data_IF_320993604297
#
_entry.id   IF_320993604297
#
_cell.length_a   1.000
_cell.length_b   1.000
_cell.length_c   1.000
_cell.angle_alpha   90.00
_cell.angle_beta   90.00
_cell.angle_gamma   90.00
#
_symmetry.space_group_name_H-M   'P 1'
#
loop_
_entity.id
_entity.type
_entity.pdbx_description
1 polymer ?
#
# COMPACT_ATOMS: atom_id res chain seq x y z
N UNK A 1 20.30 3.53 1.30
CA UNK A 1 20.81 1.59 0.58
C UNK A 1 22.03 1.23 1.51
N UNK A 2 23.05 2.11 2.24
CA UNK A 2 24.20 1.51 2.19
C UNK A 2 23.67 0.48 3.65
N UNK A 3 22.63 1.00 4.70
CA UNK A 3 22.50 0.77 5.80
C UNK A 3 21.51 -0.63 5.55
N UNK A 4 20.65 -0.03 4.52
CA UNK A 4 19.67 -1.84 4.09
C UNK A 4 20.40 -2.63 3.68
N UNK A 5 21.78 -2.76 3.14
CA UNK A 5 22.65 -3.41 2.36
C UNK A 5 23.38 -3.81 4.27
N UNK A 6 23.85 -3.47 4.94
CA UNK A 6 24.11 -3.80 5.65
C UNK A 6 23.93 -4.76 6.93
N UNK A 7 22.26 -4.21 7.37
CA UNK A 7 21.46 -5.30 7.16
C UNK A 7 21.17 -6.83 6.99
N UNK A 8 21.17 -7.12 5.79
CA UNK A 8 20.97 -8.11 4.71
C UNK A 8 22.58 -8.78 4.54
N UNK A 9 23.44 -8.09 4.38
CA UNK A 9 24.84 -9.09 3.59
C UNK A 9 25.42 -9.35 4.77
N UNK A 10 25.89 -10.94 4.69
CA UNK A 10 26.78 -11.22 5.75
C UNK A 10 28.43 -11.61 4.83
N UNK A 11 28.08 -11.54 3.67
CA UNK A 11 29.29 -12.28 3.15
C UNK A 11 29.20 -13.35 2.19
N UNK A 12 27.51 -13.71 2.33
CA UNK A 12 27.78 -15.40 1.53
C UNK A 12 26.36 -15.12 0.48
N UNK A 13 26.06 -14.33 0.54
CA UNK A 13 24.65 -13.61 -0.22
C UNK A 13 24.76 -13.91 -1.64
N UNK A 14 24.28 -13.99 -2.46
CA UNK A 14 24.12 -14.08 -4.37
C UNK A 14 22.99 -13.01 -3.78
N UNK A 15 24.04 -11.16 -4.65
CA UNK A 15 22.68 -10.51 -4.83
C UNK A 15 22.23 -10.46 -6.22
N UNK A 16 21.36 -9.70 -6.61
CA UNK A 16 20.94 -9.53 -7.81
C UNK A 16 20.18 -7.88 -8.00
N UNK A 17 21.11 -6.82 -8.75
CA UNK A 17 20.52 -5.48 -8.76
C UNK A 17 19.71 -5.57 -10.31
N UNK A 18 18.31 -5.45 -10.39
CA UNK A 18 17.53 -5.61 -11.40
C UNK A 18 17.70 -3.77 -11.72
N UNK A 19 17.64 -3.73 -13.22
CA UNK A 19 17.58 -2.20 -13.66
C UNK A 19 18.71 -1.56 -13.18
N UNK A 20 18.78 -0.03 -13.80
CA UNK A 20 20.22 0.72 -13.92
C UNK A 20 20.36 1.40 -12.91
N UNK A 21 18.92 1.65 -11.57
CA UNK A 21 18.94 2.44 -10.48
C UNK A 21 19.70 1.60 -9.29
N UNK A 22 19.20 0.37 -10.05
CA UNK A 22 19.67 -0.49 -8.82
C UNK A 22 21.39 -1.34 -9.11
N UNK A 23 21.77 -0.95 -10.40
CA UNK A 23 23.33 -1.00 -10.93
C UNK A 23 24.26 -0.15 -10.19
N UNK A 24 23.50 0.92 -9.90
CA UNK A 24 24.52 1.94 -9.34
C UNK A 24 24.76 1.59 -7.94
N UNK A 25 24.73 0.50 -7.06
CA UNK A 25 24.93 0.18 -5.85
C UNK A 25 25.80 -1.04 -5.96
N UNK A 26 26.31 -1.27 -7.31
CA UNK A 26 26.99 -2.71 -7.64
C UNK A 26 28.24 -2.75 -6.64
N UNK A 27 29.19 -1.34 -5.98
CA UNK A 27 30.14 -1.18 -5.15
C UNK A 27 29.35 -2.08 -3.97
N UNK A 28 29.05 -1.23 -3.29
CA UNK A 28 28.11 -1.70 -2.01
C UNK A 28 27.59 -3.15 -1.98
N UNK A 29 26.91 -3.64 -2.87
CA UNK A 29 26.34 -4.77 -2.93
C UNK A 29 27.47 -6.15 -2.97
N UNK A 30 28.81 -5.46 -3.50
CA UNK A 30 29.93 -6.01 -4.02
C UNK A 30 30.94 -6.21 -2.70
N UNK A 31 30.91 -5.36 -1.77
CA UNK A 31 31.48 -5.53 -0.76
C UNK A 31 31.03 -5.97 0.50
N UNK A 32 29.83 -6.71 0.43
CA UNK A 32 28.80 -7.31 1.41
C UNK A 32 28.44 -8.94 0.89
N UNK A 33 28.36 -9.28 -0.11
CA UNK A 33 27.90 -10.07 -0.87
C UNK A 33 29.04 -11.72 -0.93
N UNK A 34 29.22 -12.60 -1.75
CA UNK A 34 29.34 -13.11 -2.13
C UNK A 34 29.67 -13.13 -3.65
N UNK A 35 29.00 -12.82 -4.14
CA UNK A 35 28.57 -12.64 -5.72
C UNK A 35 27.36 -11.31 -6.05
N UNK A 36 27.93 -11.18 -6.90
CA UNK A 36 26.62 -9.97 -7.28
C UNK A 36 26.05 -10.12 -9.14
N UNK A 37 24.83 -10.25 -9.30
CA UNK A 37 24.54 -9.97 -10.63
C UNK A 37 23.60 -8.76 -11.18
N UNK A 38 24.07 -8.83 -11.68
CA UNK A 38 23.63 -7.01 -12.74
C UNK A 38 22.71 -7.26 -13.58
N UNK A 39 21.09 -7.26 -13.73
CA UNK A 39 20.11 -7.19 -14.41
C UNK A 39 19.73 -6.25 -14.94
N UNK A 40 20.11 -5.95 -16.44
CA UNK A 40 19.74 -4.74 -17.58
C UNK A 40 19.20 -4.98 -18.46
N UNK A 41 18.28 -4.10 -19.24
CA UNK A 41 17.67 -4.70 -20.20
C UNK A 41 18.53 -4.28 -21.74
N UNK A 42 18.90 -2.95 -21.36
CA UNK A 42 19.72 -2.50 -22.97
C UNK A 42 21.45 -2.96 -22.86
N UNK A 43 21.63 -3.00 -23.68
CA UNK A 43 23.32 -3.37 -24.18
C UNK A 43 24.28 -2.48 -23.68
N UNK A 44 23.94 -1.28 -23.44
CA UNK A 44 25.03 0.00 -23.32
C UNK A 44 24.95 0.16 -21.98
N UNK A 45 23.71 -0.07 -21.29
CA UNK A 45 24.33 -0.41 -19.73
C UNK A 45 24.60 -1.55 -19.41
N UNK A 46 24.68 -2.44 -19.90
CA UNK A 46 25.58 -3.86 -19.70
C UNK A 46 27.04 -3.49 -20.21
N UNK A 47 27.18 -2.97 -20.80
CA UNK A 47 28.29 -2.37 -21.39
C UNK A 47 29.11 -1.95 -20.12
N UNK A 48 28.42 -0.69 -20.21
CA UNK A 48 28.90 0.01 -18.95
C UNK A 48 29.24 0.04 -17.54
N UNK A 49 27.93 -1.32 -17.29
CA UNK A 49 28.33 -2.26 -15.89
C UNK A 49 29.50 -3.46 -15.78
N UNK A 50 29.80 -3.52 -16.97
CA UNK A 50 30.84 -4.43 -17.63
C UNK A 50 32.15 -3.84 -16.81
N UNK A 51 32.47 -2.66 -17.49
CA UNK A 51 33.78 -1.70 -17.46
C UNK A 51 33.60 -0.95 -16.00
N UNK A 52 32.81 -0.51 -15.55
CA UNK A 52 32.40 -0.45 -14.35
C UNK A 52 33.15 -1.63 -13.29
N UNK A 53 32.30 -2.22 -13.17
CA UNK A 53 32.78 -3.82 -12.54
C UNK A 53 34.40 -3.96 -12.84
N UNK A 54 35.00 -4.20 -13.90
CA UNK A 54 36.36 -4.10 -14.32
C UNK A 54 37.00 -2.88 -13.50
N UNK A 55 37.05 -1.55 -13.81
CA UNK A 55 37.54 -0.37 -13.30
C UNK A 55 37.72 -0.95 -12.01
N UNK A 56 36.54 -1.03 -11.05
CA UNK A 56 36.54 -1.70 -9.60
C UNK A 56 37.58 -2.32 -8.89
N UNK A 57 38.18 -3.11 -9.87
CA UNK A 57 38.58 -5.00 -9.44
C UNK A 57 37.41 -5.68 -9.07
N UNK A 58 36.18 -5.63 -9.49
CA UNK A 58 34.96 -6.38 -9.29
C UNK A 58 34.57 -7.50 -10.42
N UNK A 59 35.75 -7.76 -11.40
CA UNK A 59 34.73 -7.89 -12.06
C UNK A 59 34.94 -9.97 -12.07
N UNK A 60 35.76 -10.33 -11.29
CA UNK A 60 35.55 -11.73 -10.71
C UNK A 60 34.37 -12.16 -9.86
N UNK A 61 34.26 -10.76 -9.57
CA UNK A 61 32.35 -11.26 -8.73
C UNK A 61 31.25 -10.73 -9.19
N UNK A 62 31.35 -9.94 -9.95
CA UNK A 62 29.92 -9.06 -10.48
C UNK A 62 29.80 -9.95 -12.02
N UNK A 63 28.75 -10.36 -12.29
CA UNK A 63 28.30 -11.13 -13.35
C UNK A 63 27.66 -9.62 -14.04
N UNK A 64 27.44 -9.60 -15.38
CA UNK A 64 26.37 -8.93 -15.93
C UNK A 64 25.55 -9.49 -17.05
N UNK A 65 24.19 -10.04 -16.94
CA UNK A 65 23.25 -10.31 -17.65
C UNK A 65 22.06 -9.24 -18.33
N UNK A 66 22.16 -9.35 -19.50
CA UNK A 66 21.25 -8.34 -20.45
C UNK A 66 19.68 -9.56 -20.75
N UNK A 67 19.13 -8.95 -20.39
CA UNK A 67 17.85 -9.37 -19.94
C UNK A 67 16.95 -8.65 -19.61
N UNK A 68 15.28 -8.91 -20.33
CA UNK A 68 13.95 -8.16 -20.00
C UNK A 68 13.33 -8.43 -18.36
N UNK A 69 12.95 -7.62 -17.60
CA UNK A 69 13.40 -7.59 -15.51
C UNK A 69 11.90 -8.45 -15.97
N UNK A 70 11.03 -8.63 -16.67
CA UNK A 70 9.27 -9.28 -16.56
C UNK A 70 10.34 -10.87 -17.58
N UNK A 71 11.28 -10.95 -17.52
CA UNK A 71 11.13 -12.32 -18.02
C UNK A 71 12.69 -12.93 -17.74
N UNK A 72 13.63 -12.25 -17.19
CA UNK A 72 14.99 -12.45 -16.77
C UNK A 72 14.68 -13.98 -15.77
N UNK A 73 15.77 -15.05 -16.24
CA UNK A 73 15.47 -16.10 -14.92
C UNK A 73 17.02 -16.28 -14.95
N UNK A 74 17.60 -16.61 -13.65
CA UNK A 74 18.71 -17.10 -13.46
C UNK A 74 19.37 -18.45 -13.55
N UNK A 75 20.37 -19.02 -13.64
CA UNK A 75 20.90 -20.51 -13.26
C UNK A 75 20.72 -20.80 -11.97
N UNK A 76 21.47 -19.60 -11.28
CA UNK A 76 21.73 -19.49 -9.58
C UNK A 76 20.44 -18.62 -9.10
N UNK A 77 19.21 -18.59 -8.69
CA UNK A 77 18.73 -17.48 -8.10
C UNK A 77 19.40 -16.52 -6.75
N UNK A 78 18.58 -15.48 -6.58
CA UNK A 78 19.56 -15.03 -5.73
C UNK A 78 18.62 -14.84 -4.00
N UNK A 79 19.82 -14.99 -3.03
CA UNK A 79 19.41 -14.58 -1.41
C UNK A 79 18.67 -13.24 -1.19
N UNK A 80 19.40 -12.45 -2.50
CA UNK A 80 18.57 -10.70 -2.07
C UNK A 80 18.37 -10.39 -3.77
N UNK A 81 16.99 -9.55 -3.75
CA UNK A 81 16.97 -9.05 -5.33
C UNK A 81 16.69 -7.85 -4.46
N UNK A 82 17.42 -6.51 -5.27
CA UNK A 82 17.09 -5.47 -4.90
C UNK A 82 16.42 -4.76 -6.84
N UNK A 83 15.50 -4.15 -6.07
CA UNK A 83 14.59 -3.09 -7.33
C UNK A 83 14.03 -2.01 -6.88
N UNK A 84 14.81 -0.57 -8.00
CA UNK A 84 13.98 0.72 -7.14
C UNK A 84 12.82 1.10 -7.77
N UNK A 85 11.75 1.05 -7.35
CA UNK A 85 10.30 1.67 -8.18
C UNK A 85 10.86 2.53 -8.23
N UNK A 86 10.17 3.23 -9.52
CA UNK A 86 10.31 5.09 -10.06
C UNK A 86 8.63 5.42 -9.85
N UNK A 87 7.79 4.39 -9.82
CA UNK A 87 6.31 5.08 -9.83
C UNK A 87 5.69 5.56 -8.25
N UNK A 88 5.56 6.37 -7.85
CA UNK A 88 4.62 6.79 -6.68
C UNK A 88 3.40 5.54 -6.92
N UNK A 89 2.70 4.97 -6.01
CA UNK A 89 2.17 4.02 -5.77
C UNK A 89 1.81 2.73 -6.78
N UNK A 90 2.85 2.98 -8.00
CA UNK A 90 3.14 1.66 -8.58
C UNK A 90 1.84 1.81 -9.89
N UNK A 91 1.33 3.25 -9.98
CA UNK A 91 0.34 3.49 -10.73
C UNK A 91 0.71 3.48 -12.53
N UNK A 92 2.03 3.56 -12.70
CA UNK A 92 2.56 4.20 -14.11
C UNK A 92 3.27 3.15 -13.97
N UNK A 93 4.18 2.57 -15.63
CA UNK A 93 4.76 1.62 -15.84
C UNK A 93 5.22 0.01 -14.73
N UNK A 94 5.95 -0.66 -15.58
CA UNK A 94 5.88 -2.32 -14.87
C UNK A 94 6.33 -2.62 -13.95
N UNK A 95 6.52 -0.79 -12.45
CA UNK A 95 7.65 -1.68 -11.25
C UNK A 95 6.62 -2.85 -10.57
N UNK A 96 5.12 -3.05 -10.60
CA UNK A 96 4.25 -4.00 -9.87
C UNK A 96 4.49 -5.15 -10.59
N UNK A 97 4.65 -5.45 -11.67
CA UNK A 97 4.87 -6.95 -12.84
C UNK A 97 6.50 -7.18 -12.54
N UNK A 98 7.51 -6.41 -12.70
CA UNK A 98 8.92 -6.18 -12.17
C UNK A 98 8.94 -6.82 -11.19
N UNK A 99 8.83 -6.17 -10.06
CA UNK A 99 8.69 -6.83 -8.82
C UNK A 99 8.12 -8.30 -7.94
N UNK A 100 7.03 -8.81 -8.86
CA UNK A 100 6.20 -10.04 -8.67
C UNK A 100 7.18 -10.71 -9.54
N UNK A 101 7.48 -10.50 -10.57
CA UNK A 101 8.18 -11.72 -11.92
C UNK A 101 9.52 -11.60 -10.90
N UNK A 102 10.38 -10.62 -10.16
CA UNK A 102 11.79 -10.97 -9.26
C UNK A 102 11.10 -11.86 -7.89
N UNK A 103 10.10 -11.58 -7.42
CA UNK A 103 10.06 -12.55 -6.63
C UNK A 103 9.86 -13.91 -6.45
N UNK A 104 8.95 -14.26 -7.73
CA UNK A 104 8.50 -15.95 -8.45
C UNK A 104 9.84 -16.34 -8.90
N UNK A 105 10.38 -15.40 -10.07
CA UNK A 105 11.94 -16.07 -10.79
C UNK A 105 13.66 -16.06 -10.39
N UNK A 106 13.55 -14.86 -9.85
CA UNK A 106 15.29 -14.50 -9.58
C UNK A 106 15.04 -14.63 -8.53
N UNK A 107 14.48 -15.10 -7.41
CA UNK A 107 14.41 -14.52 -5.75
C UNK A 107 14.46 -16.05 -5.24
N UNK A 108 15.29 -16.52 -4.63
CA UNK A 108 15.12 -18.16 -3.51
C UNK A 108 14.05 -17.98 -2.62
N UNK A 109 13.67 -19.08 -2.40
CA UNK A 109 12.40 -19.05 -1.48
C UNK A 109 13.23 -19.07 0.11
N UNK A 110 13.08 -18.06 0.89
CA UNK A 110 12.97 -17.36 2.32
C UNK A 110 14.35 -16.32 1.64
N UNK A 111 14.25 -15.96 0.47
CA UNK A 111 15.44 -14.73 -0.07
C UNK A 111 14.34 -13.35 0.68
N UNK A 112 15.17 -12.49 0.55
CA UNK A 112 14.74 -11.07 0.66
C UNK A 112 14.96 -9.93 -0.12
N UNK A 113 13.39 -9.22 -0.76
CA UNK A 113 13.30 -8.40 -1.65
C UNK A 113 13.84 -6.81 -1.09
N UNK A 114 14.64 -6.10 -1.78
CA UNK A 114 14.60 -4.55 -1.82
C UNK A 114 13.93 -3.93 -2.61
N UNK A 115 12.41 -3.32 -2.37
CA UNK A 115 12.19 -2.60 -1.12
C UNK A 115 11.32 -4.34 -0.86
N UNK A 116 11.22 -4.05 0.66
CA UNK A 116 10.51 -5.04 1.37
C UNK A 116 9.30 -4.59 1.12
N UNK A 117 8.22 -3.74 1.22
CA UNK A 117 7.61 -3.19 1.07
C UNK A 117 7.00 -1.61 0.76
N UNK A 118 6.14 -1.26 -0.11
CA UNK A 118 5.59 -0.19 0.08
C UNK A 118 3.98 0.55 0.64
N UNK A 119 4.30 1.34 1.53
CA UNK A 119 2.77 1.82 1.82
C UNK A 119 2.33 3.39 1.11
N UNK A 120 0.98 2.56 0.83
CA UNK A 120 0.49 4.08 -0.15
C UNK A 120 -0.15 5.12 0.55
N UNK A 121 0.01 6.42 0.76
CA UNK A 121 -0.27 7.49 1.31
C UNK A 121 -1.40 8.23 0.85
N UNK A 122 -2.61 8.94 0.99
CA UNK A 122 -2.78 10.11 0.86
C UNK A 122 -3.13 11.15 1.57
N UNK A 123 -3.46 11.93 0.95
CA UNK A 123 -4.11 13.55 1.67
C UNK A 123 -5.18 14.28 0.95
N UNK A 124 -6.20 14.86 1.74
CA UNK A 124 -7.13 15.83 0.86
C UNK A 124 -6.20 17.03 0.39
N UNK A 125 -6.19 17.21 -0.59
CA UNK A 125 -5.47 18.47 -1.28
C UNK A 125 -6.41 19.38 -2.42
N UNK A 126 -6.05 20.84 -1.66
CA UNK A 126 -6.70 21.52 -3.10
C UNK A 126 -5.63 21.34 -4.91
N UNK A 127 -6.07 20.68 -5.03
CA UNK A 127 -5.33 19.66 -6.75
C UNK A 127 -5.81 21.72 -7.51
N UNK A 128 -4.46 21.88 -8.49
CA UNK A 128 -4.22 22.69 -9.10
C UNK A 128 -5.15 21.98 -10.84
N UNK A 129 -6.42 22.49 -11.05
CA UNK A 129 -6.73 22.01 -12.04
C UNK A 129 -7.01 22.61 -13.52
N UNK A 130 -7.32 24.06 -12.76
CA UNK A 130 -7.04 25.17 -14.05
C UNK A 130 -5.42 25.58 -14.76
N UNK A 131 -5.28 26.11 -16.04
CA UNK A 131 -4.20 26.34 -16.47
C UNK A 131 -4.53 27.09 -17.97
N UNK A 132 -4.35 28.43 -17.63
CA UNK A 132 -4.62 29.17 -19.12
C UNK A 132 -5.69 29.56 -19.65
N UNK A 133 -7.10 29.38 -18.37
CA UNK A 133 -8.22 29.41 -18.91
C UNK A 133 -8.46 27.77 -19.49
N UNK A 134 -8.04 26.63 -19.33
CA UNK A 134 -8.33 25.69 -19.65
C UNK A 134 -8.73 24.51 -17.98
N UNK A 135 -9.77 24.07 -18.08
CA UNK A 135 -9.82 22.90 -16.83
C UNK A 135 -9.51 21.57 -16.96
N UNK A 136 -8.20 20.78 -16.70
CA UNK A 136 -7.72 19.76 -17.00
C UNK A 136 -7.48 18.84 -15.55
N UNK A 137 -8.78 17.58 -15.41
CA UNK A 137 -8.90 17.31 -14.30
C UNK A 137 -8.28 15.72 -14.38
N UNK A 138 -6.87 15.69 -14.64
CA UNK A 138 -5.88 15.01 -14.98
C UNK A 138 -5.10 14.23 -13.70
N UNK A 139 -4.75 13.37 -13.13
CA UNK A 139 -3.58 12.64 -12.86
C UNK A 139 -2.35 13.46 -12.72
N UNK A 140 -1.08 13.72 -12.08
CA UNK A 140 -0.26 14.28 -12.56
C UNK A 140 0.86 14.36 -11.55
N UNK A 141 2.28 13.96 -12.09
CA UNK A 141 3.41 14.67 -11.04
C UNK A 141 3.09 15.83 -10.54
N UNK A 142 3.58 15.78 -9.42
CA UNK A 142 3.73 17.49 -8.45
C UNK A 142 5.27 18.15 -8.79
N UNK A 143 4.99 19.01 -9.52
CA UNK A 143 6.40 19.71 -9.80
C UNK A 143 7.28 19.97 -8.40
N UNK A 144 8.72 19.93 -8.67
CA UNK A 144 9.16 20.72 -7.23
C UNK A 144 9.03 21.93 -6.94
N UNK A 145 8.83 22.13 -5.74
CA UNK A 145 8.34 23.39 -5.42
C UNK A 145 7.33 23.77 -5.49
N UNK A 146 5.99 22.75 -6.59
CA UNK A 146 4.74 23.22 -6.46
C UNK A 146 3.49 23.24 -5.47
N UNK A 147 2.86 24.38 -4.88
CA UNK A 147 2.25 24.66 -3.82
C UNK A 147 1.24 23.57 -3.64
N UNK A 148 0.91 23.04 -2.69
CA UNK A 148 -0.11 22.31 -3.02
C UNK A 148 -0.84 22.71 -1.21
N UNK A 149 -2.13 23.36 -1.49
CA UNK A 149 -2.86 23.08 -0.24
C UNK A 149 -3.18 21.98 0.75
N UNK A 150 -2.94 21.65 1.69
CA UNK A 150 -3.09 20.17 1.95
C UNK A 150 -4.27 20.01 3.21
N UNK A 151 -5.42 19.51 3.20
CA UNK A 151 -6.69 19.68 3.74
C UNK A 151 -6.76 18.32 4.91
N UNK A 152 -5.95 17.61 5.12
CA UNK A 152 -6.35 16.70 6.01
C UNK A 152 -4.43 16.02 6.24
N UNK A 153 -4.86 15.32 7.23
CA UNK A 153 -3.82 14.46 8.07
C UNK A 153 -3.33 12.95 6.73
N UNK A 154 -2.02 12.83 6.66
CA UNK A 154 -1.42 11.98 5.79
C UNK A 154 -2.24 10.68 6.15
N UNK A 155 -2.98 10.03 5.52
CA UNK A 155 -3.89 8.45 5.86
C UNK A 155 -3.08 7.35 4.58
N UNK A 156 -2.84 6.73 5.21
CA UNK A 156 -2.29 4.82 4.82
C UNK A 156 -3.74 4.46 4.16
N UNK A 157 -3.78 4.15 3.06
CA UNK A 157 -4.56 3.28 1.82
C UNK A 157 -3.90 1.53 2.00
N UNK A 158 -3.00 1.26 1.35
CA UNK A 158 -2.47 0.25 1.14
C UNK A 158 -0.72 0.25 1.21
N UNK A 159 -1.05 -1.57 1.72
CA UNK A 159 0.76 -1.90 1.75
C UNK A 159 0.92 -2.73 1.16
N UNK A 160 1.96 -2.51 0.00
CA UNK A 160 2.16 -4.08 -0.35
C UNK A 160 3.22 -4.57 -0.15
N UNK A 161 3.57 -5.70 0.11
CA UNK A 161 4.61 -6.48 0.62
C UNK A 161 5.23 -7.51 -0.83
N UNK A 162 6.33 -7.45 -1.37
CA UNK A 162 7.10 -7.89 -2.23
C UNK A 162 7.37 -9.06 -1.80
N UNK A 163 8.01 -9.69 -0.80
CA UNK A 163 8.84 -10.95 -0.66
C UNK A 163 7.12 -12.16 -0.67
N UNK A 164 6.64 -11.82 0.02
CA UNK A 164 4.84 -12.45 -0.22
C UNK A 164 4.46 -12.83 -1.54
N UNK A 165 4.80 -13.86 -2.04
CA UNK A 165 4.63 -14.63 -3.24
C UNK A 165 2.92 -14.15 -4.16
N UNK A 166 2.34 -13.44 -3.19
CA UNK A 166 0.84 -12.99 -3.23
C UNK A 166 0.96 -12.36 -4.84
N UNK A 167 -0.29 -12.81 -5.46
CA UNK A 167 -0.49 -12.37 -6.77
C UNK A 167 -0.39 -10.96 -6.95
N UNK A 168 -0.32 -10.41 -8.27
CA UNK A 168 -0.12 -9.10 -8.59
C UNK A 168 -2.02 -8.63 -8.32
N UNK A 169 -2.42 -7.47 -7.55
CA UNK A 169 -3.66 -7.83 -7.48
C UNK A 169 -4.13 -6.98 -9.48
N UNK A 170 -5.45 -7.73 -9.73
CA UNK A 170 -5.73 -7.50 -10.80
C UNK A 170 -6.53 -5.87 -10.77
N UNK A 171 -6.65 -5.37 -9.62
CA UNK A 171 -6.86 -4.10 -9.54
C UNK A 171 -7.39 -3.69 -8.40
N UNK A 172 -7.64 -1.87 -7.76
CA UNK A 172 -8.10 -1.42 -6.71
C UNK A 172 -9.44 -0.76 -6.65
N UNK A 173 -10.11 -0.83 -6.29
CA UNK A 173 -11.51 -0.26 -6.05
C UNK A 173 -11.86 -0.05 -5.11
N UNK A 174 -11.38 0.58 -4.16
CA UNK A 174 -12.11 0.70 -2.83
C UNK A 174 -12.45 2.40 -2.41
N UNK A 175 -13.42 2.14 -1.55
CA UNK A 175 -13.41 3.80 -0.63
C UNK A 175 -12.72 3.65 0.96
N UNK A 176 -12.34 4.76 1.29
CA UNK A 176 -11.53 5.19 2.35
C UNK A 176 -12.31 6.65 2.67
N UNK A 177 -12.61 6.82 3.94
CA UNK A 177 -12.68 7.91 4.84
C UNK A 177 -12.03 8.74 5.06
N UNK A 178 -11.58 9.93 4.99
CA UNK A 178 -10.53 11.20 5.19
C UNK A 178 -11.16 12.45 6.43
N UNK A 179 -10.87 12.78 7.16
CA UNK A 179 -11.41 13.93 8.15
C UNK A 179 -10.59 15.36 7.40
N UNK A 180 -11.02 16.28 7.17
CA UNK A 180 -10.72 17.24 7.43
C UNK A 180 -10.46 17.72 8.07
N UNK A 181 -8.80 18.16 8.43
CA UNK A 181 -8.21 19.08 9.30
C UNK A 181 -8.73 20.70 9.07
N UNK A 182 -8.52 21.20 7.91
CA UNK A 182 -8.90 22.42 7.29
C UNK A 182 -10.01 22.37 6.52
N UNK A 183 -10.83 23.44 6.85
CA UNK A 183 -11.68 24.01 6.03
C UNK A 183 -11.47 24.27 4.34
N UNK A 184 -11.97 24.27 3.41
CA UNK A 184 -11.67 24.77 1.85
C UNK A 184 -12.52 24.05 1.17
N UNK A 185 -11.25 24.27 -0.15
CA UNK A 185 -12.28 23.24 -1.57
C UNK A 185 -10.90 22.28 -1.56
N UNK A 186 -11.87 20.78 -1.09
CA UNK A 186 -11.61 19.53 -1.77
C UNK A 186 -11.36 19.40 -2.93
N UNK A 187 -10.33 19.61 -4.01
CA UNK A 187 -10.95 19.27 -5.51
C UNK A 187 -9.91 17.85 -6.03
N UNK A 188 -8.93 17.38 -4.40
CA UNK A 188 -8.77 15.94 -5.19
C UNK A 188 -7.58 16.00 -4.38
N UNK A 189 -6.52 14.50 -4.62
CA UNK A 189 -5.74 14.14 -3.42
C UNK A 189 -4.15 14.53 -3.89
N UNK A 190 -3.27 14.52 -3.01
CA UNK A 190 -2.00 14.64 -3.01
C UNK A 190 -1.29 13.28 -2.39
N UNK A 191 -0.90 12.25 -3.86
CA UNK A 191 -0.71 10.70 -3.07
C UNK A 191 1.09 10.46 -3.37
N UNK A 192 0.94 10.24 -2.39
CA UNK A 192 3.04 9.68 -1.99
C UNK A 192 3.24 7.99 -1.19
N UNK A 193 4.37 7.91 -1.44
CA UNK A 193 4.75 6.62 -0.91
C UNK A 193 5.68 6.27 0.54
N UNK A 194 5.71 5.40 1.01
CA UNK A 194 6.65 5.15 2.05
C UNK A 194 7.62 3.67 1.73
N UNK A 195 8.53 4.12 1.35
CA UNK A 195 9.14 2.98 1.04
C UNK A 195 10.06 1.74 2.00
N UNK A 196 9.83 1.07 2.73
CA UNK A 196 10.64 0.28 3.86
C UNK A 196 11.97 -0.89 2.47
N UNK A 197 12.79 -0.40 2.79
CA UNK A 197 14.03 -0.94 1.88
C UNK A 197 14.07 -2.42 2.30
N UNK A 198 14.50 -2.72 3.92
CA UNK A 198 14.49 -3.79 5.28
C UNK A 198 13.51 -3.53 6.36
N UNK A 199 13.29 -4.38 6.90
CA UNK A 199 12.64 -4.49 8.63
C UNK A 199 13.67 -3.14 9.46
N UNK A 200 12.64 -1.53 9.41
CA UNK A 200 13.28 -0.94 10.37
C UNK A 200 14.34 0.52 9.26
N UNK A 201 13.91 0.10 8.09
CA UNK A 201 14.95 1.02 7.55
C UNK A 201 13.68 1.39 6.09
N UNK A 202 13.53 2.60 6.00
CA UNK A 202 12.26 2.99 5.18
C UNK A 202 12.73 4.57 4.94
N UNK A 203 12.08 4.96 3.94
CA UNK A 203 12.40 5.81 3.03
C UNK A 203 10.76 6.72 2.77
N UNK A 204 10.67 7.81 2.38
CA UNK A 204 9.60 8.40 2.28
C UNK A 204 9.70 8.77 0.63
N UNK A 205 9.33 8.44 -0.73
CA UNK A 205 9.36 8.24 -1.86
C UNK A 205 9.80 9.55 -2.90
N UNK A 206 8.58 10.14 -2.33
CA UNK A 206 8.73 11.64 -2.62
C UNK A 206 10.44 12.17 -3.18
N UNK A 207 11.33 11.38 -2.26
CA UNK A 207 12.82 11.78 -2.42
C UNK A 207 13.94 11.30 -3.46
N UNK A 208 13.10 9.75 -4.05
CA UNK A 208 13.86 9.02 -4.97
C UNK A 208 13.27 8.10 -5.87
N UNK A 209 11.93 8.64 -5.89
CA UNK A 209 10.81 7.82 -6.68
C UNK A 209 10.27 9.14 -7.07
N UNK A 210 9.42 9.57 -8.43
CA UNK A 210 8.98 10.44 -8.95
C UNK A 210 7.70 11.29 -7.61
N UNK A 211 8.13 12.67 -7.81
CA UNK A 211 7.17 13.56 -6.91
C UNK A 211 6.05 12.76 -6.75
N UNK A 212 5.13 13.65 -5.64
CA UNK A 212 4.02 12.81 -5.63
C UNK A 212 2.66 13.30 -6.60
N UNK A 213 1.94 12.05 -6.98
CA UNK A 213 0.79 12.61 -7.43
C UNK A 213 -0.20 13.33 -7.11
N UNK A 214 0.00 14.37 -8.07
CA UNK A 214 -2.18 15.26 -7.88
C UNK A 214 -2.67 14.71 -8.30
N UNK A 215 -3.78 14.22 -8.15
CA UNK A 215 -5.23 13.35 -8.37
C UNK A 215 -6.42 14.37 -8.32
N UNK A 216 -6.69 15.00 -9.15
CA UNK A 216 -7.82 15.29 -9.16
C UNK A 216 -9.07 15.00 -8.82
N UNK A 217 -10.39 14.76 -8.40
CA UNK A 217 -11.30 14.92 -8.15
C UNK A 217 -12.27 14.84 -9.50
N UNK A 218 -13.32 14.16 -9.88
CA UNK A 218 -14.18 14.32 -10.94
C UNK A 218 -15.15 16.05 -10.59
N UNK A 219 -15.17 15.73 -9.17
CA UNK A 219 -15.92 17.44 -9.11
C UNK A 219 -15.04 17.63 -7.50
N UNK A 220 -15.17 19.18 -7.37
CA UNK A 220 -14.70 19.39 -5.92
C UNK A 220 -15.63 19.78 -5.43
N UNK A 221 -15.50 18.90 -4.05
CA UNK A 221 -16.08 19.28 -2.69
C UNK A 221 -15.64 20.62 -1.84
N UNK A 222 -16.59 21.62 -1.58
CA UNK A 222 -16.85 22.17 -0.24
C UNK A 222 -16.44 21.51 0.91
N UNK A 223 -15.31 21.61 1.86
CA UNK A 223 -15.44 20.59 3.13
C UNK A 223 -15.22 21.84 4.32
N UNK A 224 -15.36 21.90 5.22
CA UNK A 224 -15.36 22.65 6.71
C UNK A 224 -14.49 21.46 7.66
N UNK A 225 -13.28 22.19 9.10
CA UNK A 225 -12.85 21.88 9.29
C UNK A 225 -13.35 20.29 10.27
N UNK A 226 -13.23 19.84 10.67
CA UNK A 226 -13.60 18.06 11.13
C UNK A 226 -14.86 17.31 10.30
N UNK A 227 -15.01 18.21 9.01
CA UNK A 227 -16.12 16.88 7.94
C UNK A 227 -15.32 15.62 7.32
N UNK A 228 -16.41 15.32 7.07
CA UNK A 228 -15.23 13.95 6.68
C UNK A 228 -16.03 13.49 5.22
N UNK A 229 -14.75 12.83 4.25
CA UNK A 229 -15.09 12.51 2.95
C UNK A 229 -15.06 11.07 2.89
N UNK A 230 -15.69 10.76 2.00
CA UNK A 230 -15.46 9.49 1.51
C UNK A 230 -15.06 9.86 0.17
N UNK A 231 -14.13 9.31 -0.23
CA UNK A 231 -13.54 8.73 -1.17
C UNK A 231 -12.66 7.46 -2.12
N UNK A 232 -13.19 7.59 -2.98
CA UNK A 232 -13.43 6.43 -3.92
C UNK A 232 -12.30 6.74 -5.10
N UNK A 233 -11.43 5.54 -4.71
CA UNK A 233 -10.24 5.41 -5.31
C UNK A 233 -10.23 3.82 -6.30
N UNK A 234 -9.87 3.97 -7.83
CA UNK A 234 -9.82 3.01 -8.72
C UNK A 234 -8.54 2.76 -9.32
N UNK A 235 -8.40 2.16 -9.60
CA UNK A 235 -6.92 1.79 -10.68
C UNK A 235 -6.56 0.64 -10.55
N UNK A 236 -5.55 0.51 -11.72
CA UNK A 236 -4.52 -0.70 -11.82
C UNK A 236 -3.50 -0.63 -12.03
N UNK A 237 -2.50 -1.53 -11.20
CA UNK A 237 -1.27 -1.30 -11.50
C UNK A 237 -0.49 -0.93 -12.89
N UNK A 238 0.50 -0.23 -13.02
CA UNK A 238 0.85 -0.06 -14.62
C UNK A 238 -0.05 -0.08 -15.51
N UNK A 239 -1.12 0.20 -15.03
CA UNK A 239 -1.99 0.54 -16.08
C UNK A 239 -2.35 2.36 -16.91
N UNK A 240 -1.09 3.00 -16.20
CA UNK A 240 -0.78 4.68 -16.35
C UNK A 240 -1.93 5.51 -14.97
N UNK A 241 -1.38 6.72 -14.93
CA UNK A 241 -2.66 7.43 -14.17
C UNK A 241 -4.36 8.31 -14.79
N UNK A 242 -3.93 7.85 -16.20
CA UNK A 242 -4.85 8.37 -17.20
C UNK A 242 -6.28 7.31 -17.10
N UNK A 243 -5.51 6.24 -16.73
CA UNK A 243 -6.99 4.98 -16.02
C UNK A 243 -7.76 5.02 -14.70
N UNK A 244 -6.78 5.51 -13.89
CA UNK A 244 -7.02 6.28 -12.17
C UNK A 244 -8.25 6.87 -12.33
N UNK A 245 -9.03 6.49 -11.27
CA UNK A 245 -10.01 7.61 -11.12
C UNK A 245 -10.42 7.40 -9.92
N UNK A 246 -10.46 8.85 -9.12
CA UNK A 246 -11.04 9.41 -7.67
C UNK A 246 -12.26 10.41 -7.56
N UNK A 247 -12.67 9.99 -6.85
CA UNK A 247 -13.89 10.68 -6.52
C UNK A 247 -14.37 11.24 -5.27
N UNK A 248 -14.82 12.14 -4.81
CA UNK A 248 -15.40 12.31 -3.47
C UNK A 248 -16.53 13.32 -2.73
N UNK A 249 -17.24 12.93 -2.13
CA UNK A 249 -18.23 13.22 -1.31
C UNK A 249 -18.30 13.64 0.01
N UNK A 250 -18.60 14.78 0.76
CA UNK A 250 -18.76 14.46 2.18
C UNK A 250 -19.62 13.13 2.47
N UNK A 251 -19.43 12.61 3.45
CA UNK A 251 -19.36 11.18 4.10
C UNK A 251 -21.03 12.36 4.69
N UNK A 252 -22.21 12.04 4.26
CA UNK A 252 -23.60 12.54 5.24
C UNK A 252 -22.98 12.65 7.07
N UNK A 253 -22.77 13.79 7.32
CA UNK A 253 -22.66 13.59 8.92
C UNK A 253 -23.70 12.80 9.17
N UNK A 254 -22.85 12.02 10.21
CA UNK A 254 -23.42 11.01 11.60
C UNK A 254 -24.09 12.27 12.28
N UNK A 255 -24.73 12.86 11.93
CA UNK A 255 -25.54 14.69 12.79
C UNK A 255 -26.62 13.45 12.46
N UNK A 256 -27.17 13.35 13.66
CA UNK A 256 -28.98 12.96 13.85
C UNK A 256 -29.90 12.13 13.33
N UNK A 257 -28.98 10.99 12.48
CA UNK A 257 -29.54 9.99 11.83
C UNK A 257 -29.82 8.81 12.97
N UNK A 258 -30.40 8.34 13.18
CA UNK A 258 -30.73 6.82 14.17
C UNK A 258 -30.12 6.00 13.29
N UNK A 259 -28.68 5.65 14.02
CA UNK A 259 -28.10 3.83 13.52
C UNK A 259 -29.04 3.29 14.56
N UNK A 260 -29.29 2.42 13.44
CA UNK A 260 -29.75 0.52 14.11
C UNK A 260 -29.30 0.97 15.73
N UNK A 261 -30.37 0.27 16.66
CA UNK A 261 -30.11 0.54 17.40
C UNK A 261 -29.53 -1.06 17.60
N UNK A 262 -28.60 -0.63 18.65
CA UNK A 262 -27.49 -2.14 19.52
C UNK A 262 -28.06 -3.71 19.06
N UNK A 263 -29.59 -3.84 19.83
CA UNK A 263 -30.61 -4.55 19.61
C UNK A 263 -31.07 -5.15 18.48
N UNK A 264 -31.51 -4.18 16.99
CA UNK A 264 -31.65 -4.10 16.25
C UNK A 264 -31.28 -5.91 15.59
N UNK A 265 -32.92 -6.72 14.93
CA UNK A 265 -32.40 -8.00 14.43
C UNK A 265 -31.21 -8.34 13.54
N UNK A 266 -30.90 -6.95 12.14
CA UNK A 266 -29.67 -7.32 11.69
C UNK A 266 -27.97 -6.71 12.45
N UNK A 267 -28.20 -5.99 13.04
CA UNK A 267 -27.25 -6.17 13.79
C UNK A 267 -26.59 -6.99 14.94
N UNK A 268 -27.85 -7.36 15.66
CA UNK A 268 -27.71 -8.84 16.27
C UNK A 268 -27.24 -10.23 15.49
N UNK A 269 -27.43 -10.41 14.36
CA UNK A 269 -27.12 -11.34 13.49
C UNK A 269 -25.86 -11.10 13.08
N UNK A 270 -25.57 -10.09 12.88
CA UNK A 270 -24.37 -9.28 12.33
C UNK A 270 -22.96 -10.06 13.52
N UNK A 271 -23.66 -9.75 14.74
CA UNK A 271 -22.73 -9.65 15.95
C UNK A 271 -22.52 -11.42 15.63
N UNK A 272 -23.56 -12.12 15.89
CA UNK A 272 -23.43 -13.69 15.91
C UNK A 272 -22.40 -14.16 15.21
N UNK A 273 -22.53 -13.74 14.10
CA UNK A 273 -21.73 -14.05 12.31
C UNK A 273 -20.15 -13.41 12.99
N UNK A 274 -20.22 -12.27 13.77
CA UNK A 274 -18.52 -11.86 13.59
C UNK A 274 -17.74 -12.79 15.49
N UNK A 275 -18.92 -13.16 16.05
CA UNK A 275 -18.43 -14.00 17.35
C UNK A 275 -17.72 -15.20 16.65
N UNK A 276 -18.59 -15.98 15.95
CA UNK A 276 -18.41 -16.87 15.14
C UNK A 276 -16.82 -16.92 14.41
N UNK A 277 -17.04 -16.00 14.04
CA UNK A 277 -15.13 -15.81 13.53
C UNK A 277 -14.74 -15.78 14.18
N UNK A 278 -14.68 -14.96 15.48
CA UNK A 278 -13.84 -14.87 16.41
C UNK A 278 -13.33 -16.05 16.93
N UNK A 279 -14.42 -16.66 17.52
CA UNK A 279 -13.90 -18.04 17.70
C UNK A 279 -13.23 -19.22 16.89
N UNK A 280 -13.59 -18.89 15.92
CA UNK A 280 -13.22 -19.91 14.74
C UNK A 280 -11.80 -19.19 14.70
N UNK A 281 -10.90 -18.25 14.88
CA UNK A 281 -9.65 -17.66 14.69
C UNK A 281 -9.00 -18.51 15.93
N UNK A 282 -9.97 -17.75 17.23
CA UNK A 282 -9.22 -19.14 18.64
C UNK A 282 -9.20 -20.26 18.38
N UNK A 283 -9.75 -21.38 17.72
CA UNK A 283 -9.43 -22.73 17.62
C UNK A 283 -8.41 -22.64 16.83
N UNK A 284 -8.26 -21.92 15.94
CA UNK A 284 -6.88 -21.77 15.08
C UNK A 284 -5.51 -21.42 16.03
N UNK A 285 -5.81 -21.30 17.13
CA UNK A 285 -4.48 -20.62 17.68
C UNK A 285 -4.01 -19.08 17.93
N UNK A 286 -4.96 -18.37 16.99
CA UNK A 286 -4.23 -17.23 16.85
C UNK A 286 -5.23 -15.91 17.29
N UNK A 287 -5.84 -16.55 18.69
CA UNK A 287 -6.29 -15.17 19.16
C UNK A 287 -5.31 -14.43 19.83
N UNK A 288 -4.23 -14.54 19.63
CA UNK A 288 -2.77 -13.68 20.59
C UNK A 288 -2.50 -13.03 19.22
N UNK A 289 -2.65 -13.40 17.94
CA UNK A 289 -2.29 -11.99 17.23
C UNK A 289 -3.14 -10.99 16.76
N UNK A 290 -5.01 -11.61 17.00
CA UNK A 290 -5.74 -10.70 16.83
C UNK A 290 -6.01 -10.00 18.04
N UNK A 291 -5.16 -10.58 19.02
CA UNK A 291 -5.34 -8.99 20.23
C UNK A 291 -4.11 -8.02 20.26
N UNK A 292 -3.50 -8.33 19.93
CA UNK A 292 -2.73 -7.39 19.12
C UNK A 292 -2.83 -6.57 18.47
N UNK A 293 -3.22 -6.71 17.40
CA UNK A 293 -3.83 -6.15 16.38
C UNK A 293 -5.22 -5.15 16.96
N UNK A 294 -6.45 -5.70 17.24
CA UNK A 294 -7.42 -4.65 17.86
C UNK A 294 -6.54 -3.79 19.53
N UNK A 295 -5.07 -4.35 20.25
CA UNK A 295 -5.00 -3.06 21.42
C UNK A 295 -4.13 -2.29 20.54
N UNK A 296 -3.90 -2.25 18.98
CA UNK A 296 -3.28 -1.07 18.35
C UNK A 296 -4.76 -0.27 17.62
N UNK A 297 -6.21 -0.39 17.99
CA UNK A 297 -7.03 -0.01 17.01
C UNK A 297 -7.86 0.72 18.41
N UNK A 298 -7.59 0.31 19.61
CA UNK A 298 -8.23 1.12 20.62
C UNK A 298 -7.91 2.50 21.16
N UNK A 299 -6.82 2.88 21.05
CA UNK A 299 -5.94 4.02 21.21
C UNK A 299 -5.16 4.01 19.82
N UNK A 300 -6.24 4.48 19.34
CA UNK A 300 -5.61 5.52 17.60
C UNK A 300 -4.39 6.66 17.42
N UNK A 301 -3.34 5.70 17.44
CA UNK A 301 -2.52 6.79 17.49
C UNK A 301 -2.10 6.72 15.70
N UNK A 302 -2.85 7.46 15.06
CA UNK A 302 -3.01 8.07 13.89
C UNK A 302 -4.29 6.79 13.27
N UNK A 303 -4.58 6.91 11.87
CA UNK A 303 -6.22 6.83 11.36
C UNK A 303 -5.80 5.76 10.49
N UNK A 304 -5.58 4.48 10.89
CA UNK A 304 -5.52 3.47 10.51
C UNK A 304 -6.65 2.92 10.32
N UNK A 305 -7.70 2.13 8.87
CA UNK A 305 -8.40 1.82 8.67
C UNK A 305 -8.99 0.90 9.33
N UNK A 306 -9.52 1.27 10.54
CA UNK A 306 -9.94 0.11 11.70
C UNK A 306 -10.69 -1.37 11.88
N UNK A 307 -11.67 -1.25 10.04
CA UNK A 307 -12.02 -2.23 10.10
C UNK A 307 -11.42 -3.56 9.46
N UNK A 308 -10.67 -3.34 8.39
CA UNK A 308 -9.63 -3.86 7.71
C UNK A 308 -8.64 -4.29 8.48
N UNK A 309 -7.94 -3.84 8.97
CA UNK A 309 -6.68 -4.26 10.30
C UNK A 309 -7.10 -4.99 10.53
N UNK A 310 -8.17 -5.47 11.65
CA UNK A 310 -8.65 -5.91 12.54
C UNK A 310 -8.36 -7.71 12.23
N UNK A 311 -8.93 -7.77 10.98
CA UNK A 311 -8.24 -9.21 10.10
C UNK A 311 -7.13 -9.27 9.06
N UNK A 312 -6.83 -8.37 8.48
CA UNK A 312 -5.87 -8.20 7.61
C UNK A 312 -4.40 -8.80 8.00
N UNK A 313 -4.33 -9.01 9.20
CA UNK A 313 -3.41 -9.26 9.87
C UNK A 313 -3.20 -10.78 10.32
N UNK A 314 -3.84 -11.28 10.50
CA UNK A 314 -4.26 -12.67 10.64
C UNK A 314 -4.68 -13.26 9.86
N UNK A 315 -5.26 -13.83 8.84
CA UNK A 315 -5.07 -14.21 7.86
C UNK A 315 -6.34 -13.67 6.66
N UNK A 316 -5.88 -14.05 5.38
CA UNK A 316 -6.42 -14.11 4.05
C UNK A 316 -7.78 -14.76 3.49
N UNK A 317 -7.32 -15.57 4.44
CA UNK A 317 -8.60 -16.52 5.11
C UNK A 317 -10.06 -16.09 5.59
N UNK A 318 -9.84 -14.69 6.35
CA UNK A 318 -10.98 -13.94 6.98
C UNK A 318 -11.35 -12.75 6.38
N UNK A 319 -10.41 -12.66 5.76
CA UNK A 319 -10.64 -11.29 4.89
C UNK A 319 -12.17 -11.00 4.08
N UNK A 320 -12.07 -11.93 3.22
CA UNK A 320 -13.10 -12.12 2.17
C UNK A 320 -14.28 -11.94 3.21
N UNK A 321 -14.42 -13.37 3.52
CA UNK A 321 -15.24 -13.71 4.43
C UNK A 321 -16.41 -12.53 5.23
N UNK A 322 -15.24 -11.38 5.93
CA UNK A 322 -15.82 -10.11 7.05
C UNK A 322 -16.09 -9.43 6.19
N UNK A 323 -15.57 -9.14 4.77
CA UNK A 323 -15.75 -8.07 3.66
C UNK A 323 -17.09 -8.21 3.70
N UNK A 324 -17.43 -9.27 2.70
CA UNK A 324 -18.93 -10.10 2.64
C UNK A 324 -20.04 -9.77 3.84
N UNK A 325 -19.50 -10.39 4.86
CA UNK A 325 -20.47 -9.43 6.41
C UNK A 325 -20.80 -8.58 6.52
N UNK A 326 -19.50 -7.43 6.25
CA UNK A 326 -19.89 -5.90 6.23
C UNK A 326 -20.48 -5.61 4.83
N UNK A 327 -20.84 -6.07 4.19
CA UNK A 327 -21.37 -5.41 2.67
C UNK A 327 -22.88 -6.17 2.79
N UNK A 328 -23.18 -7.28 3.60
CA UNK A 328 -24.15 -7.63 4.14
C UNK A 328 -25.28 -6.77 5.33
N UNK A 329 -24.48 -6.76 6.28
CA UNK A 329 -25.01 -5.40 7.10
C UNK A 329 -25.30 -4.16 6.88
N UNK A 330 -24.27 -3.95 5.62
CA UNK A 330 -25.10 -2.25 5.29
C UNK A 330 -26.28 -2.59 3.94
N UNK A 331 -26.48 -3.69 3.34
CA UNK A 331 -27.37 -3.69 2.76
C UNK A 331 -28.82 -3.92 3.72
N UNK A 332 -28.77 -4.73 4.16
CA UNK A 332 -29.41 -5.48 5.42
C UNK A 332 -30.21 -4.07 6.28
N UNK A 333 -29.32 -3.31 6.74
CA UNK A 333 -29.47 -2.14 7.34
C UNK A 333 -30.08 -1.07 6.35
N UNK A 334 -29.93 -1.31 5.30
CA UNK A 334 -30.21 0.13 4.08
C UNK A 334 -31.53 -0.37 3.45
N UNK A 335 -32.12 -1.83 4.00
CA UNK A 335 -33.41 -2.13 3.19
C UNK A 335 -34.16 -2.47 4.82
N UNK A 336 -33.36 -2.57 5.99
CA UNK A 336 -34.36 -1.88 6.95
C UNK A 336 -34.89 -1.16 7.50
N UNK A 337 -33.74 -0.28 7.24
CA UNK A 337 -33.99 1.01 7.86
C UNK A 337 -33.63 2.59 6.73
N UNK A 338 -33.80 1.98 5.41
CA UNK A 338 -33.67 3.25 4.86
C UNK A 338 -32.04 3.55 4.50
N UNK A 339 -31.31 3.44 5.30
CA UNK A 339 -30.04 3.48 5.98
C UNK A 339 -29.61 3.08 5.71
N UNK A 340 -27.78 3.11 5.25
CA UNK A 340 -26.46 1.98 5.18
C UNK A 340 -26.00 2.14 6.31
N UNK A 341 -25.38 1.21 7.39
CA UNK A 341 -24.58 1.63 8.55
C UNK A 341 -23.20 2.06 8.16
N UNK A 342 -22.96 3.18 9.01
CA UNK A 342 -21.42 3.97 9.09
C UNK A 342 -20.38 2.92 8.99
N UNK A 343 -19.33 2.79 8.60
CA UNK A 343 -18.15 1.99 9.20
C UNK A 343 -17.57 2.32 10.71
N UNK A 344 -18.00 3.52 11.89
CA UNK A 344 -17.98 3.93 12.61
C UNK A 344 -19.19 2.83 13.81
N UNK A 345 -20.21 2.57 13.45
CA UNK A 345 -21.41 1.79 14.09
C UNK A 345 -20.86 0.44 13.47
N UNK A 346 -20.31 0.19 12.43
CA UNK A 346 -20.12 -1.47 12.17
C UNK A 346 -18.65 -1.59 13.14
N UNK A 347 -18.04 -0.88 13.14
CA UNK A 347 -16.64 -0.84 14.14
C UNK A 347 -16.92 -1.25 15.54
N UNK A 348 -17.71 -0.35 15.96
CA UNK A 348 -18.20 -0.24 17.35
C UNK A 348 -18.91 -1.93 17.66
N UNK A 349 -20.03 -2.32 16.51
CA UNK A 349 -20.63 -3.47 16.74
C UNK A 349 -19.71 -4.68 17.14
N UNK A 350 -18.21 -4.28 16.20
CA UNK A 350 -17.32 -5.68 16.28
C UNK A 350 -16.42 -5.54 17.51
N UNK A 351 -16.31 -4.25 17.55
CA UNK A 351 -15.70 -4.38 18.67
C UNK A 351 -16.10 -4.96 20.32
N UNK A 352 -17.43 -4.28 20.65
CA UNK A 352 -18.58 -5.13 21.68
C UNK A 352 -18.25 -6.71 21.47
N UNK A 353 -18.48 -7.46 20.21
CA UNK A 353 -18.38 -9.03 20.59
C UNK A 353 -17.07 -9.15 20.40
N UNK A 354 -15.91 -8.37 19.97
CA UNK A 354 -14.52 -9.22 20.73
C UNK A 354 -14.25 -9.17 21.95
N UNK A 355 -15.10 -7.57 22.62
CA UNK A 355 -14.56 -7.87 24.09
C UNK A 355 -15.66 -8.69 24.72
N UNK A 356 -16.80 -8.93 24.48
CA UNK A 356 -17.47 -10.27 25.00
C UNK A 356 -17.08 -11.29 25.25
N UNK A 357 -16.45 -11.99 23.63
CA UNK A 357 -15.40 -13.15 23.93
C UNK A 357 -14.22 -13.09 24.76
N UNK A 358 -13.79 -12.16 24.56
CA UNK A 358 -12.41 -12.15 25.15
C UNK A 358 -12.48 -11.88 26.81
N UNK A 359 -13.83 -11.49 27.51
CA UNK A 359 -14.51 -11.73 28.59
C UNK A 359 -14.86 -13.09 29.32
N UNK A 360 -15.30 -14.02 28.20
CA UNK A 360 -15.65 -15.47 28.62
C UNK A 360 -14.52 -16.65 28.57
N UNK A 361 -13.34 -15.82 27.97
CA UNK A 361 -12.01 -16.71 28.10
C UNK A 361 -10.83 -16.47 28.99
#
# INVERSE_FOLDING_TARGET
MVRAFGEVLTGKERVALAGWQAASYMVEAASGAASVVVILEDEAGCQLAGEAAARQGLAAKVEVVQAGLTEVTLGQRADVVMYLPVSTWMLEGPDAAVLAHLAGAVLKSGGQLIPWRVAQLMELAHVPTGAGGLEVRAARLSRPGEPVAILSESKHFLTTEFASAARAQDGIDDTIFIHALLGGVASGLRLSSMVELVPGVALISSEQAGGPILAPFKEDVVVEAGQTLSVHVRYRPGQGLETARFSARLALGTSDRAELAGDHPVVQAFKTEVEEMLRGVDAMGRGADLDRVVSYTREPHGDVSRLTAMFWTVDDDFHKPLRKLIEGVRRAGAEASGQTPGDEAIYQWMLEVYEAVRAEA
#
